data_IF_604364800218
#
_entry.id   IF_604364800218
#
_cell.length_a   1.000
_cell.length_b   1.000
_cell.length_c   1.000
_cell.angle_alpha   90.00
_cell.angle_beta   90.00
_cell.angle_gamma   90.00
#
_symmetry.space_group_name_H-M   'P 1'
#
loop_
_entity.id
_entity.type
_entity.pdbx_description
1 polymer ?
#
# COMPACT_ATOMS: atom_id res chain seq x y z
N UNK A 1 -14.80 -10.60 -31.69
CA UNK A 1 -14.22 -9.50 -31.00
C UNK A 1 -13.55 -10.24 -29.68
N UNK A 2 -11.94 -10.48 -29.65
CA UNK A 2 -11.40 -11.11 -29.07
C UNK A 2 -11.23 -9.96 -27.67
N UNK A 3 -11.68 -10.13 -26.50
CA UNK A 3 -11.20 -9.64 -25.78
C UNK A 3 -9.89 -9.47 -25.03
N UNK A 4 -9.02 -8.03 -25.54
CA UNK A 4 -7.67 -7.69 -25.18
C UNK A 4 -7.62 -8.73 -23.89
N UNK A 5 -6.35 -9.24 -23.74
CA UNK A 5 -5.98 -9.78 -22.34
C UNK A 5 -4.99 -8.93 -21.90
N UNK A 6 -5.77 -8.79 -20.71
CA UNK A 6 -5.40 -7.87 -19.60
C UNK A 6 -3.83 -8.02 -18.97
N UNK A 7 -3.11 -7.28 -19.01
CA UNK A 7 -2.10 -7.41 -18.65
C UNK A 7 -2.03 -7.41 -16.88
N UNK A 8 -1.55 -8.57 -16.62
CA UNK A 8 -1.50 -9.16 -15.65
C UNK A 8 -1.26 -8.38 -14.34
N UNK A 9 -0.87 -7.46 -14.54
CA UNK A 9 0.19 -6.61 -13.37
C UNK A 9 -0.78 -4.97 -13.56
N UNK A 10 -1.70 -4.73 -14.28
CA UNK A 10 -2.64 -3.86 -14.48
C UNK A 10 -4.08 -4.82 -13.42
N UNK A 11 -4.26 -6.06 -14.35
CA UNK A 11 -5.20 -6.72 -13.47
C UNK A 11 -5.09 -6.67 -12.28
N UNK A 12 -4.22 -7.33 -11.35
CA UNK A 12 -3.87 -6.87 -9.80
C UNK A 12 -3.47 -5.83 -9.53
N UNK A 13 -3.27 -4.89 -10.18
CA UNK A 13 -2.81 -3.34 -9.63
C UNK A 13 -4.63 -3.08 -9.34
N UNK A 14 -4.94 -3.24 -10.44
CA UNK A 14 -6.74 -2.52 -10.13
C UNK A 14 -7.56 -3.55 -8.96
N UNK A 15 -7.72 -4.35 -9.04
CA UNK A 15 -7.54 -5.07 -7.51
C UNK A 15 -7.38 -4.36 -6.33
N UNK A 16 -5.90 -3.85 -6.22
CA UNK A 16 -5.67 -3.54 -5.17
C UNK A 16 -5.96 -2.28 -5.17
N UNK A 17 -6.04 -1.14 -6.07
CA UNK A 17 -6.41 0.10 -6.09
C UNK A 17 -7.96 -0.31 -5.37
N UNK A 18 -8.87 -0.70 -5.72
CA UNK A 18 -10.19 -0.65 -5.24
C UNK A 18 -10.30 -1.21 -4.11
N UNK A 19 -9.72 -1.82 -3.80
CA UNK A 19 -9.44 -3.01 -2.30
C UNK A 19 -9.01 -1.91 -1.50
N UNK A 20 -8.19 -1.05 -1.10
CA UNK A 20 -7.56 -0.45 -1.11
C UNK A 20 -8.50 0.85 -0.34
N UNK A 21 -8.97 1.71 -1.41
CA UNK A 21 -10.06 2.25 -1.35
C UNK A 21 -11.03 2.34 -0.27
N UNK A 22 -11.63 0.51 -0.43
CA UNK A 22 -12.93 0.19 0.26
C UNK A 22 -12.31 0.20 1.64
N UNK A 23 -11.12 -0.31 1.86
CA UNK A 23 -10.45 -0.53 3.18
C UNK A 23 -10.10 1.29 3.51
N UNK A 24 -9.86 2.33 2.70
CA UNK A 24 -9.70 3.66 3.83
C UNK A 24 -11.18 4.19 4.19
N UNK A 25 -12.26 3.54 3.59
CA UNK A 25 -13.52 4.13 3.98
C UNK A 25 -14.04 3.29 5.88
N UNK A 26 -13.82 2.02 5.42
CA UNK A 26 -13.62 1.38 6.22
C UNK A 26 -13.11 1.72 7.52
N UNK A 27 -11.87 1.83 7.37
CA UNK A 27 -10.85 2.04 8.37
C UNK A 27 -10.95 3.29 8.95
N UNK A 28 -11.38 4.53 8.38
CA UNK A 28 -11.55 5.71 8.86
C UNK A 28 -12.89 5.43 9.86
N UNK A 29 -14.02 4.80 9.43
CA UNK A 29 -15.11 4.40 10.13
C UNK A 29 -14.85 4.20 11.57
N UNK A 30 -13.73 2.78 11.31
CA UNK A 30 -13.43 2.34 12.79
C UNK A 30 -12.33 2.69 13.60
N UNK A 31 -11.43 4.00 12.76
CA UNK A 31 -10.57 4.73 13.29
C UNK A 31 -11.85 6.02 14.46
N UNK A 32 -12.72 6.13 14.08
CA UNK A 32 -14.04 6.86 14.46
C UNK A 32 -14.32 6.26 15.97
N UNK A 33 -15.12 5.20 15.68
CA UNK A 33 -15.32 4.49 16.69
C UNK A 33 -15.24 3.73 17.42
N UNK A 34 -13.62 3.42 17.85
CA UNK A 34 -12.74 3.26 18.39
C UNK A 34 -11.24 3.61 18.75
N UNK A 35 -10.62 3.18 19.61
CA UNK A 35 -9.01 3.65 19.56
C UNK A 35 -8.61 3.26 17.91
N UNK A 36 -7.56 3.98 17.88
CA UNK A 36 -7.31 4.10 16.04
C UNK A 36 -6.29 3.08 16.14
N UNK A 37 -5.42 2.69 16.93
CA UNK A 37 -4.77 1.88 17.09
C UNK A 37 -5.19 -0.17 17.26
N UNK A 38 -6.19 0.37 18.29
CA UNK A 38 -6.95 -1.04 18.38
C UNK A 38 -7.59 -1.73 16.96
N UNK A 39 -7.82 -0.55 16.37
CA UNK A 39 -8.76 -0.45 14.94
C UNK A 39 -7.32 -0.83 14.02
N UNK A 40 -6.59 -0.17 14.08
CA UNK A 40 -5.50 -1.28 13.41
C UNK A 40 -4.74 -2.46 13.54
N UNK A 41 -4.81 -3.00 14.92
CA UNK A 41 -4.85 -3.95 15.27
C UNK A 41 -5.71 -5.03 15.00
N UNK A 42 -6.88 -5.03 14.63
CA UNK A 42 -8.23 -5.88 14.46
C UNK A 42 -7.91 -6.03 13.32
N UNK A 43 -7.67 -4.93 12.02
CA UNK A 43 -7.42 -5.03 10.66
C UNK A 43 -6.46 -6.12 10.36
N UNK A 44 -4.84 -5.85 10.66
CA UNK A 44 -4.22 -6.99 10.38
C UNK A 44 -4.71 -7.96 10.62
N UNK A 45 -5.06 -8.50 12.38
CA UNK A 45 -5.77 -9.65 12.84
C UNK A 45 -6.50 -10.29 11.67
N UNK A 46 -7.21 -9.68 11.07
CA UNK A 46 -8.25 -10.54 9.87
C UNK A 46 -7.34 -10.57 8.44
N UNK A 47 -6.72 -9.33 8.04
CA UNK A 47 -5.83 -9.51 7.09
C UNK A 47 -4.55 -11.04 7.51
N UNK A 48 -4.05 -10.86 8.12
CA UNK A 48 -3.14 -11.67 8.14
C UNK A 48 -3.04 -13.45 7.98
N UNK A 49 -4.58 -13.82 8.62
CA UNK A 49 -4.95 -15.07 8.56
C UNK A 49 -5.51 -15.15 7.23
N UNK A 50 -6.18 -13.91 6.28
CA UNK A 50 -6.07 -14.20 4.86
C UNK A 50 -5.16 -14.49 3.83
N UNK A 51 -3.90 -13.71 4.30
CA UNK A 51 -2.41 -14.04 3.33
C UNK A 51 -2.38 -15.43 3.79
N UNK A 52 -2.01 -16.13 4.58
CA UNK A 52 -1.78 -17.32 5.81
C UNK A 52 -2.49 -17.88 4.45
N UNK A 53 -4.01 -18.19 4.83
CA UNK A 53 -4.98 -19.11 3.90
C UNK A 53 -4.89 -18.92 2.79
N UNK A 54 -4.52 -17.82 2.04
CA UNK A 54 -4.05 -18.03 0.74
C UNK A 54 -2.57 -18.72 0.11
N UNK A 55 -1.80 -18.76 0.82
CA UNK A 55 -0.57 -19.37 0.70
C UNK A 55 -0.89 -21.16 0.76
N UNK A 56 -1.28 -21.07 1.62
CA UNK A 56 -2.65 -22.71 2.01
C UNK A 56 -2.76 -23.16 0.62
N UNK A 57 -3.87 -22.58 -0.15
CA UNK A 57 -4.33 -23.18 -0.89
C UNK A 57 -3.98 -22.38 -2.49
N UNK A 58 -2.55 -21.80 -2.47
CA UNK A 58 -1.44 -21.52 -3.55
C UNK A 58 -0.96 -22.66 -4.19
N UNK A 59 -0.20 -22.91 -5.61
CA UNK A 59 0.91 -23.55 -5.82
C UNK A 59 1.95 -23.13 -5.09
N UNK A 60 2.22 -22.27 -4.18
CA UNK A 60 3.50 -21.41 -3.83
C UNK A 60 4.56 -22.75 -3.22
N UNK A 61 5.82 -21.86 -3.15
CA UNK A 61 7.29 -22.60 -2.29
C UNK A 61 7.44 -22.52 -0.96
N UNK A 62 6.78 -23.12 -0.18
CA UNK A 62 6.87 -22.49 1.47
C UNK A 62 8.41 -22.77 2.15
N UNK A 63 9.36 -22.70 1.02
CA UNK A 63 11.34 -22.31 1.51
C UNK A 63 11.31 -21.05 1.67
N UNK A 64 12.02 -20.81 2.59
CA UNK A 64 11.92 -19.40 3.22
C UNK A 64 13.76 -19.52 3.57
N UNK A 65 14.35 -18.66 2.33
CA UNK A 65 15.86 -18.11 2.39
C UNK A 65 15.95 -17.23 3.45
N UNK A 66 17.36 -17.01 3.78
CA UNK A 66 17.57 -15.99 4.57
C UNK A 66 17.33 -14.44 4.46
N UNK A 67 17.93 -14.38 3.32
CA UNK A 67 17.55 -12.77 2.52
C UNK A 67 16.12 -12.35 2.42
N UNK A 68 15.65 -13.41 1.69
CA UNK A 68 13.99 -13.81 1.02
C UNK A 68 13.13 -13.25 2.73
N UNK A 69 13.40 -13.82 3.52
CA UNK A 69 13.03 -13.90 5.09
C UNK A 69 13.01 -12.77 5.73
N UNK A 70 14.11 -11.80 5.44
CA UNK A 70 14.62 -10.46 6.31
C UNK A 70 14.02 -9.60 5.65
N UNK A 71 14.03 -9.96 3.90
CA UNK A 71 13.31 -8.74 3.46
C UNK A 71 11.94 -8.71 3.62
N UNK A 72 11.07 -9.50 3.47
CA UNK A 72 9.98 -9.94 3.88
C UNK A 72 9.42 -9.67 5.20
N UNK A 73 10.19 -9.72 6.40
CA UNK A 73 10.15 -9.32 8.13
C UNK A 73 10.46 -7.56 7.91
N UNK A 74 11.29 -7.36 7.19
CA UNK A 74 11.36 -5.89 7.00
C UNK A 74 9.83 -4.68 6.53
N UNK A 75 10.05 -5.39 5.44
CA UNK A 75 8.26 -5.11 4.95
C UNK A 75 7.66 -4.57 5.63
N UNK A 76 7.25 -6.36 6.34
CA UNK A 76 6.18 -6.19 7.37
C UNK A 76 6.30 -5.42 8.45
N UNK A 77 7.23 -5.31 8.93
CA UNK A 77 7.96 -3.91 9.85
C UNK A 77 7.45 -2.66 9.78
N UNK A 78 7.48 -2.23 8.29
CA UNK A 78 7.26 -0.83 7.43
C UNK A 78 6.04 -0.61 7.33
N UNK A 79 5.16 -1.85 6.89
CA UNK A 79 3.73 -2.15 6.79
C UNK A 79 3.05 -1.68 8.43
N UNK A 80 3.48 -2.83 8.92
CA UNK A 80 2.69 -2.33 10.37
C UNK A 80 2.85 -0.61 11.06
N UNK A 81 3.91 0.07 11.02
CA UNK A 81 4.19 1.23 11.13
C UNK A 81 3.49 2.23 10.39
N UNK A 82 3.40 2.04 8.80
CA UNK A 82 2.56 3.04 8.08
C UNK A 82 1.08 2.64 8.57
N UNK A 83 0.65 1.01 8.65
CA UNK A 83 -1.20 1.37 9.06
C UNK A 83 -1.20 1.75 10.51
N UNK A 84 -0.46 1.62 11.31
CA UNK A 84 -0.96 2.52 12.27
C UNK A 84 -0.60 4.05 12.40
N UNK A 85 0.32 4.73 11.75
CA UNK A 85 0.22 5.76 11.66
C UNK A 85 -1.24 6.13 10.73
N UNK A 86 -1.16 5.40 9.67
CA UNK A 86 -2.58 5.62 8.94
C UNK A 86 -3.74 6.15 9.84
N UNK A 87 -4.11 4.86 10.69
CA UNK A 87 -4.96 4.65 11.45
C UNK A 87 -5.32 6.37 12.47
N UNK A 88 -4.13 6.73 12.82
CA UNK A 88 -4.10 7.84 13.80
C UNK A 88 -4.68 8.41 13.24
N UNK A 89 -3.89 8.99 12.27
CA UNK A 89 -3.94 10.11 11.13
C UNK A 89 -5.36 9.87 10.92
N UNK A 90 -6.01 8.87 10.11
CA UNK A 90 -7.79 8.89 9.79
C UNK A 90 -8.19 9.61 11.30
N UNK A 91 -8.39 8.82 12.28
CA UNK A 91 -9.04 9.34 13.28
C UNK A 91 -8.71 10.87 13.86
N UNK A 92 -8.00 11.73 13.48
CA UNK A 92 -7.42 13.00 14.02
C UNK A 92 -7.33 14.24 12.80
N UNK A 93 -7.24 13.33 11.84
CA UNK A 93 -7.20 14.30 10.13
C UNK A 93 -8.13 14.60 9.21
N UNK A 94 -8.04 14.73 8.15
CA UNK A 94 -8.11 14.82 6.83
C UNK A 94 -8.48 13.31 6.03
N UNK A 95 -9.39 12.34 6.44
CA UNK A 95 -9.30 11.19 5.68
C UNK A 95 -8.77 11.44 3.95
N UNK A 96 -9.03 12.71 3.21
CA UNK A 96 -8.55 12.65 2.16
C UNK A 96 -7.11 13.24 1.83
N UNK A 97 -6.44 13.84 3.45
CA UNK A 97 -5.28 14.60 3.04
C UNK A 97 -4.58 13.23 3.03
N UNK A 98 -4.94 12.38 4.61
CA UNK A 98 -4.16 10.90 4.80
C UNK A 98 -3.90 10.06 3.88
N UNK A 99 -5.36 9.57 3.20
CA UNK A 99 -5.38 8.52 2.53
C UNK A 99 -4.95 8.66 0.73
N UNK A 100 -4.87 10.29 0.37
CA UNK A 100 -4.04 11.11 -0.61
C UNK A 100 -2.41 10.94 -0.27
N UNK A 101 -1.81 11.21 0.83
CA UNK A 101 -0.39 11.56 1.31
C UNK A 101 -0.04 9.59 1.15
N UNK A 102 -0.69 8.66 1.65
CA UNK A 102 -0.28 7.31 1.74
C UNK A 102 -0.06 6.97 0.83
N UNK A 103 -1.41 7.10 -0.31
CA UNK A 103 -1.24 6.34 -1.89
C UNK A 103 -0.12 6.96 -2.35
N UNK A 104 0.88 7.98 -2.23
CA UNK A 104 2.45 8.65 -2.72
C UNK A 104 3.33 7.43 -2.34
N UNK A 105 3.27 6.50 -1.42
CA UNK A 105 4.23 5.58 -1.12
C UNK A 105 5.15 4.77 -2.36
N UNK A 106 4.42 5.07 -3.47
CA UNK A 106 5.33 4.52 -4.91
C UNK A 106 6.17 5.76 -5.23
N UNK A 107 6.31 7.38 -4.83
CA UNK A 107 6.89 8.22 -5.11
C UNK A 107 8.21 7.70 -3.87
N UNK A 108 7.96 7.93 -3.20
CA UNK A 108 9.22 7.68 -2.09
C UNK A 108 9.72 5.96 -2.85
N UNK A 109 9.18 4.75 -2.73
CA UNK A 109 9.66 3.62 -3.58
C UNK A 109 10.65 3.78 -4.87
N UNK A 110 10.13 4.39 -5.74
CA UNK A 110 11.18 5.31 -7.14
C UNK A 110 12.00 6.05 -6.69
N UNK A 111 11.92 6.86 -5.59
CA UNK A 111 13.11 7.84 -5.13
C UNK A 111 14.57 6.71 -4.76
N UNK A 112 14.02 5.63 -3.71
CA UNK A 112 14.87 4.27 -3.25
C UNK A 112 15.31 3.66 -4.46
N UNK A 113 14.33 3.45 -5.40
CA UNK A 113 15.04 2.21 -6.43
C UNK A 113 16.25 3.58 -7.21
N UNK A 114 16.04 4.70 -7.51
CA UNK A 114 16.95 5.97 -8.25
C UNK A 114 17.96 5.79 -6.99
N UNK A 115 17.89 6.18 -5.89
CA UNK A 115 18.93 6.73 -5.59
C UNK A 115 19.72 5.20 -4.70
N UNK A 116 19.46 4.30 -4.68
CA UNK A 116 19.95 3.31 -3.80
C UNK A 116 20.20 1.81 -5.14
N UNK A 117 19.31 1.66 -5.36
CA UNK A 117 19.03 0.02 -6.56
C UNK A 117 19.55 0.64 -7.91
N UNK A 118 20.43 1.84 -8.00
CA UNK A 118 20.57 2.26 -9.66
C UNK A 118 19.63 2.42 -10.45
N UNK A 119 17.93 2.71 -10.32
CA UNK A 119 17.36 2.58 -10.95
C UNK A 119 17.46 3.95 -12.24
N UNK A 120 17.16 3.92 -13.33
CA UNK A 120 18.15 5.04 -14.62
C UNK A 120 16.49 5.97 -14.14
N UNK A 121 17.09 7.23 -14.38
CA UNK A 121 16.24 8.74 -14.34
C UNK A 121 15.45 8.76 -15.85
N UNK A 122 14.17 8.30 -16.04
CA UNK A 122 13.87 8.48 -17.30
C UNK A 122 13.11 9.69 -17.22
N UNK A 123 12.94 10.64 -18.09
CA UNK A 123 12.45 12.11 -18.19
C UNK A 123 10.75 11.95 -18.33
N UNK A 124 10.32 10.82 -18.42
CA UNK A 124 8.86 10.50 -18.43
C UNK A 124 8.48 9.64 -16.70
N UNK A 125 9.46 9.07 -15.94
CA UNK A 125 9.91 8.59 -14.78
C UNK A 125 9.67 9.66 -13.87
N UNK A 126 10.45 11.17 -14.26
CA UNK A 126 10.14 12.01 -13.55
C UNK A 126 8.84 13.07 -13.49
N UNK A 127 8.96 13.22 -14.52
CA UNK A 127 7.41 14.00 -15.03
C UNK A 127 6.41 13.15 -14.18
N UNK A 128 5.96 12.12 -14.25
CA UNK A 128 4.64 11.44 -13.55
C UNK A 128 5.03 11.47 -12.26
N UNK A 129 6.36 11.42 -11.27
CA UNK A 129 6.30 11.83 -10.17
C UNK A 129 6.02 12.53 -10.03
N UNK A 130 6.50 14.31 -10.90
CA UNK A 130 5.88 15.58 -10.32
C UNK A 130 4.72 15.73 -10.31
N UNK A 131 3.87 15.41 -11.68
CA UNK A 131 2.53 14.91 -11.79
C UNK A 131 1.56 15.02 -10.94
N UNK A 132 1.91 13.77 -10.01
CA UNK A 132 1.53 12.97 -8.89
C UNK A 132 1.78 14.02 -7.16
N UNK A 133 2.78 14.53 -7.28
CA UNK A 133 3.16 15.55 -6.24
C UNK A 133 2.10 16.63 -6.76
N UNK A 134 2.34 17.23 -7.89
CA UNK A 134 1.37 18.72 -7.85
C UNK A 134 -0.25 17.83 -7.61
N UNK A 135 -0.70 16.62 -8.13
CA UNK A 135 -2.31 16.00 -8.18
C UNK A 135 -2.74 16.14 -6.52
N UNK A 136 -1.45 15.69 -5.66
CA UNK A 136 -1.21 15.73 -3.94
C UNK A 136 -1.86 17.02 -3.47
N UNK A 137 -0.66 17.79 -3.86
CA UNK A 137 -0.87 19.00 -3.27
C UNK A 137 -2.51 19.90 -3.63
N UNK A 138 -3.25 19.31 -5.10
CA UNK A 138 -4.48 20.13 -5.59
C UNK A 138 -5.30 19.01 -4.31
N UNK A 139 -5.17 18.04 -4.19
CA UNK A 139 -6.18 17.00 -3.69
C UNK A 139 -6.32 17.43 -2.08
N UNK A 140 -4.95 17.87 -1.27
CA UNK A 140 -5.17 18.34 0.18
C UNK A 140 -5.47 19.38 0.50
N UNK A 141 -5.68 20.75 -0.52
CA UNK A 141 -6.19 22.13 -0.89
C UNK A 141 -7.60 21.97 -0.22
#
# INVERSE_FOLDING_TARGET
MGFPEIDSAVFFGSITMVTWGIWVVLGNAASESIDPRTAAAISYLVAAPLALGYILVSDASLAITARGGLLAATAGLFTGIGLISMYIGLSGGSTTIVSTLSAMYFVVAALIGIAILGDEITITRFAGIVFAVIGVVLVAR
#
